data_IF_776795278141
#
_entry.id   IF_776795278141
#
_cell.length_a   1.000
_cell.length_b   1.000
_cell.length_c   1.000
_cell.angle_alpha   90.00
_cell.angle_beta   90.00
_cell.angle_gamma   90.00
#
_symmetry.space_group_name_H-M   'P 1'
#
loop_
_entity.id
_entity.type
_entity.pdbx_description
1 polymer ?
#
# COMPACT_ATOMS: atom_id res chain seq x y z
N UNK A 1 35.56 22.24 51.49
CA UNK A 1 35.95 21.96 52.85
C UNK A 1 35.81 20.39 53.34
N UNK A 2 36.82 20.13 53.20
CA UNK A 2 37.13 18.18 53.43
C UNK A 2 35.91 17.34 53.25
N UNK A 3 36.57 16.23 52.15
CA UNK A 3 37.39 14.88 52.35
C UNK A 3 36.93 14.09 52.55
N UNK A 4 37.34 12.88 52.01
CA UNK A 4 37.01 11.39 51.40
C UNK A 4 37.42 10.68 52.69
N UNK A 5 36.96 9.85 53.19
CA UNK A 5 37.29 8.12 52.92
C UNK A 5 36.77 7.28 53.33
N UNK A 6 36.74 5.88 52.05
CA UNK A 6 36.94 4.38 52.65
C UNK A 6 37.07 3.44 53.86
N UNK A 7 36.44 2.30 53.77
CA UNK A 7 36.84 1.28 54.69
C UNK A 7 37.06 1.31 55.85
N UNK A 8 36.47 -0.15 56.81
CA UNK A 8 37.41 -1.25 56.61
C UNK A 8 36.65 -2.25 56.64
N UNK A 9 37.51 -3.70 55.43
CA UNK A 9 37.17 -5.13 55.73
C UNK A 9 38.44 -5.35 57.34
N UNK A 10 38.39 -6.32 57.33
CA UNK A 10 39.28 -8.00 57.67
C UNK A 10 38.84 -8.24 59.15
N UNK A 11 38.74 -9.11 59.80
CA UNK A 11 38.90 -10.55 59.51
C UNK A 11 38.24 -11.59 60.01
N UNK A 12 38.38 -13.13 59.99
CA UNK A 12 38.56 -14.63 60.19
C UNK A 12 38.26 -15.14 59.46
N UNK A 13 39.36 -15.57 59.40
CA UNK A 13 40.41 -17.16 57.62
C UNK A 13 39.88 -18.57 58.92
N UNK A 14 40.13 -19.56 57.46
CA UNK A 14 40.87 -20.74 58.02
C UNK A 14 39.60 -21.73 57.62
N UNK A 15 39.44 -21.93 56.56
CA UNK A 15 40.13 -23.35 55.83
C UNK A 15 40.75 -24.56 56.28
N UNK A 16 39.74 -25.00 55.55
CA UNK A 16 40.40 -27.00 55.36
C UNK A 16 39.59 -27.47 54.87
N UNK A 17 39.69 -27.51 52.83
CA UNK A 17 40.81 -28.59 52.05
C UNK A 17 39.88 -29.66 52.53
N UNK A 18 39.63 -30.62 51.38
CA UNK A 18 39.82 -30.51 49.94
C UNK A 18 39.10 -31.17 48.73
N UNK A 19 39.00 -30.63 47.69
CA UNK A 19 39.51 -31.00 46.40
C UNK A 19 39.03 -30.19 45.49
N UNK A 20 40.05 -29.60 44.72
CA UNK A 20 39.49 -28.87 43.22
C UNK A 20 40.15 -29.91 42.00
N UNK A 21 38.79 -29.69 41.31
CA UNK A 21 39.03 -30.12 40.21
C UNK A 21 37.77 -29.13 38.96
N UNK A 22 38.89 -28.16 38.23
CA UNK A 22 38.75 -27.59 37.38
C UNK A 22 37.47 -26.74 37.09
N UNK A 23 37.59 -25.28 37.08
CA UNK A 23 37.19 -24.37 36.11
C UNK A 23 36.88 -25.19 34.68
N UNK A 24 35.67 -25.23 33.71
CA UNK A 24 35.46 -24.94 32.29
C UNK A 24 34.23 -25.03 32.42
N UNK A 25 33.46 -24.18 32.25
CA UNK A 25 32.11 -23.90 31.20
C UNK A 25 31.72 -21.92 31.75
N UNK A 26 32.36 -21.57 31.57
CA UNK A 26 32.00 -19.73 30.46
C UNK A 26 31.93 -20.33 29.36
N UNK A 27 31.40 -20.11 28.28
CA UNK A 27 30.84 -20.78 26.97
C UNK A 27 29.81 -21.93 26.88
N UNK A 28 28.61 -22.00 27.38
CA UNK A 28 27.67 -22.42 26.33
C UNK A 28 26.37 -21.69 26.88
N UNK A 29 26.09 -20.25 26.64
CA UNK A 29 25.90 -19.60 25.13
C UNK A 29 24.54 -20.83 24.42
N UNK A 30 23.63 -19.94 24.25
CA UNK A 30 22.78 -20.55 23.21
C UNK A 30 21.68 -21.33 22.97
N UNK A 31 21.31 -22.00 24.38
CA UNK A 31 20.66 -23.33 24.14
C UNK A 31 19.46 -23.07 25.01
N UNK A 32 18.14 -22.66 25.47
CA UNK A 32 17.04 -22.73 25.71
C UNK A 32 16.75 -21.36 25.95
N UNK A 33 16.62 -21.24 24.57
CA UNK A 33 14.94 -20.15 24.05
C UNK A 33 14.34 -20.84 24.51
N UNK A 34 13.58 -20.40 25.78
CA UNK A 34 11.83 -20.41 25.83
C UNK A 34 11.36 -19.72 24.72
N UNK A 35 10.91 -20.02 23.59
CA UNK A 35 9.94 -19.21 23.04
C UNK A 35 9.16 -18.33 23.17
N UNK A 36 8.58 -16.96 23.92
CA UNK A 36 8.45 -16.54 24.22
C UNK A 36 7.02 -16.60 22.66
N UNK A 37 5.58 -16.94 22.37
CA UNK A 37 5.17 -17.00 21.79
C UNK A 37 5.72 -15.40 20.58
N UNK A 38 6.27 -15.34 19.91
CA UNK A 38 6.41 -14.23 18.84
C UNK A 38 4.96 -14.34 18.37
N UNK A 39 4.54 -13.13 18.84
CA UNK A 39 3.60 -12.47 18.29
C UNK A 39 4.16 -12.07 17.07
N UNK A 40 3.54 -12.93 16.12
CA UNK A 40 3.87 -12.62 14.72
C UNK A 40 3.15 -11.28 14.57
N UNK A 41 4.36 -10.35 14.98
CA UNK A 41 4.03 -9.03 14.33
C UNK A 41 4.29 -9.28 12.72
N UNK A 42 3.44 -9.99 12.28
CA UNK A 42 3.30 -10.36 10.33
C UNK A 42 3.70 -8.16 10.19
N UNK A 43 4.92 -7.99 9.50
CA UNK A 43 4.99 -6.70 8.96
C UNK A 43 3.86 -6.71 8.13
N UNK A 44 2.80 -6.17 8.80
CA UNK A 44 1.70 -6.00 7.65
C UNK A 44 2.49 -4.87 6.75
N UNK A 45 3.63 -5.33 5.36
CA UNK A 45 3.31 -4.36 4.58
C UNK A 45 1.77 -3.96 4.15
N UNK A 46 1.99 -2.58 3.95
CA UNK A 46 0.40 -1.95 2.96
C UNK A 46 0.15 -2.88 1.73
N UNK A 47 -1.01 -3.48 1.63
CA UNK A 47 -1.87 -4.18 1.35
C UNK A 47 -0.83 -4.83 -0.21
N UNK A 48 -0.07 -6.00 -0.64
CA UNK A 48 0.69 -6.13 -1.28
C UNK A 48 0.93 -4.96 -2.77
N UNK A 49 1.92 -4.12 -2.82
CA UNK A 49 1.63 -3.10 -3.90
C UNK A 49 1.78 -4.13 -5.37
N UNK A 50 2.79 -5.60 -4.99
CA UNK A 50 2.74 -6.27 -6.53
C UNK A 50 1.14 -6.07 -7.14
N UNK A 51 0.30 -6.48 -5.67
CA UNK A 51 -1.56 -6.93 -6.19
C UNK A 51 -2.10 -4.90 -6.38
N UNK A 52 -1.67 -4.29 -6.37
CA UNK A 52 -1.86 -3.01 -6.78
C UNK A 52 -1.21 -2.66 -8.38
N UNK A 53 0.15 -3.13 -8.21
CA UNK A 53 0.64 -2.95 -9.72
C UNK A 53 -0.45 -3.77 -10.54
N UNK A 54 -0.84 -4.68 -10.53
CA UNK A 54 -1.30 -5.88 -11.19
C UNK A 54 -2.62 -5.41 -11.37
N UNK A 55 -3.25 -4.72 -10.44
CA UNK A 55 -4.74 -4.25 -10.76
C UNK A 55 -4.37 -3.10 -12.05
N UNK A 56 -3.51 -2.46 -10.94
CA UNK A 56 -3.05 -0.93 -12.31
C UNK A 56 -2.86 -1.28 -13.91
N UNK A 57 -1.96 -2.76 -14.15
CA UNK A 57 -1.84 -2.99 -15.04
C UNK A 57 -3.40 -3.10 -15.34
N UNK A 58 -3.71 -4.29 -14.88
CA UNK A 58 -5.29 -4.81 -15.23
C UNK A 58 -6.27 -3.62 -15.95
N UNK A 59 -6.23 -2.34 -15.28
CA UNK A 59 -7.54 -1.37 -15.54
C UNK A 59 -6.39 -0.29 -16.80
N UNK A 60 -4.89 -0.42 -17.09
CA UNK A 60 -4.80 0.11 -17.84
C UNK A 60 -4.76 -0.91 -19.30
N UNK A 61 -4.86 -2.08 -19.49
CA UNK A 61 -5.02 -2.94 -20.46
C UNK A 61 -6.67 -2.68 -20.60
N UNK A 62 -8.15 -2.44 -19.94
CA UNK A 62 -9.24 -1.93 -19.86
C UNK A 62 -9.54 -0.91 -20.51
N UNK A 63 -8.58 0.21 -20.31
CA UNK A 63 -8.74 1.71 -20.58
C UNK A 63 -8.43 1.66 -22.03
N UNK A 64 -7.22 1.30 -22.29
CA UNK A 64 -6.71 0.69 -23.75
C UNK A 64 -7.82 0.07 -24.75
N UNK A 65 -7.98 -0.90 -24.48
CA UNK A 65 -9.36 -1.41 -25.00
C UNK A 65 -10.60 -1.06 -25.36
N UNK A 66 -11.05 -0.21 -24.26
CA UNK A 66 -12.54 0.46 -24.34
C UNK A 66 -12.20 1.80 -25.34
N UNK A 67 -11.04 2.17 -25.09
CA UNK A 67 -10.09 3.57 -25.89
C UNK A 67 -10.53 3.20 -27.60
N UNK A 68 -9.82 1.95 -28.03
CA UNK A 68 -10.03 1.44 -28.99
C UNK A 68 -11.26 1.11 -29.74
N UNK A 69 -11.85 0.93 -29.30
CA UNK A 69 -13.45 0.00 -28.99
C UNK A 69 -14.23 1.61 -28.93
N UNK A 70 -14.04 2.38 -28.72
CA UNK A 70 -14.62 3.77 -29.12
C UNK A 70 -14.22 4.67 -30.38
N UNK A 71 -12.89 4.65 -30.56
CA UNK A 71 -11.77 5.07 -31.33
C UNK A 71 -12.94 4.19 -32.90
N UNK A 72 -12.65 3.19 -32.91
CA UNK A 72 -13.52 2.16 -33.79
C UNK A 72 -14.58 2.94 -33.82
N UNK A 73 -15.84 2.79 -32.90
CA UNK A 73 -17.02 3.23 -33.01
C UNK A 73 -16.75 4.78 -33.72
N UNK A 74 -16.25 5.39 -33.61
CA UNK A 74 -16.34 6.87 -34.01
C UNK A 74 -16.07 6.89 -35.25
N UNK A 75 -15.01 6.03 -36.15
CA UNK A 75 -14.95 5.59 -37.81
C UNK A 75 -15.71 5.63 -38.44
N UNK A 76 -16.44 4.33 -37.87
CA UNK A 76 -17.74 3.45 -38.11
C UNK A 76 -18.75 4.46 -38.42
N UNK A 77 -19.38 5.41 -37.03
CA UNK A 77 -20.67 6.06 -37.07
C UNK A 77 -20.07 7.49 -36.64
N UNK A 78 -19.39 7.95 -37.88
CA UNK A 78 -19.54 9.88 -37.84
C UNK A 78 -20.19 10.90 -36.98
N UNK A 79 -21.57 10.27 -37.48
CA UNK A 79 -22.79 11.12 -36.60
C UNK A 79 -22.61 10.93 -35.15
N UNK A 80 -22.24 9.81 -34.37
CA UNK A 80 -22.17 9.42 -32.64
C UNK A 80 -20.72 10.00 -32.61
N UNK A 81 -20.00 11.19 -33.56
CA UNK A 81 -18.28 11.10 -32.67
C UNK A 81 -18.56 12.42 -31.46
N UNK A 82 -19.61 12.93 -31.51
CA UNK A 82 -19.91 13.99 -30.12
C UNK A 82 -20.20 13.17 -29.38
N UNK A 83 -21.05 11.92 -29.02
CA UNK A 83 -20.80 11.16 -27.69
C UNK A 83 -19.95 10.07 -27.98
N UNK A 84 -19.22 9.79 -28.72
CA UNK A 84 -18.21 8.76 -28.42
C UNK A 84 -16.83 10.13 -27.74
N UNK A 85 -16.75 10.77 -28.56
CA UNK A 85 -15.71 11.65 -27.68
C UNK A 85 -15.71 11.88 -26.32
N UNK A 86 -16.77 12.53 -25.71
CA UNK A 86 -17.31 12.19 -24.66
C UNK A 86 -16.96 11.53 -23.79
N UNK A 87 -17.01 10.00 -24.14
CA UNK A 87 -16.68 9.13 -23.14
C UNK A 87 -15.08 8.63 -23.23
N UNK A 88 -14.33 9.12 -24.88
CA UNK A 88 -13.12 9.06 -25.17
C UNK A 88 -12.41 10.25 -23.84
N UNK A 89 -12.88 11.57 -23.51
CA UNK A 89 -12.22 11.87 -22.88
C UNK A 89 -13.03 12.04 -20.97
N UNK A 90 -14.14 11.21 -20.64
CA UNK A 90 -14.17 10.25 -19.34
C UNK A 90 -12.87 9.21 -19.28
N UNK A 91 -12.61 8.59 -20.26
CA UNK A 91 -11.68 7.37 -20.23
C UNK A 91 -10.22 8.22 -19.69
N UNK A 92 -9.91 9.64 -20.63
CA UNK A 92 -8.87 10.29 -20.07
C UNK A 92 -8.78 10.67 -18.56
N UNK A 93 -9.55 10.98 -18.35
CA UNK A 93 -9.79 11.20 -16.76
C UNK A 93 -10.14 10.26 -15.25
N UNK A 94 -10.03 8.83 -16.17
CA UNK A 94 -10.67 8.04 -15.40
C UNK A 94 -9.05 7.24 -15.15
N UNK A 95 -8.40 7.32 -16.42
CA UNK A 95 -6.54 7.47 -16.69
C UNK A 95 -5.98 8.09 -15.79
N UNK A 96 -6.23 9.22 -15.92
CA UNK A 96 -5.16 10.10 -15.17
C UNK A 96 -5.24 10.13 -13.45
N UNK A 97 -6.57 10.14 -13.08
CA UNK A 97 -7.02 9.67 -11.47
C UNK A 97 -6.31 8.54 -11.19
N UNK A 98 -6.30 7.45 -11.88
CA UNK A 98 -5.51 6.19 -11.95
C UNK A 98 -4.38 6.19 -11.46
N UNK A 99 -3.73 6.85 -12.59
CA UNK A 99 -2.35 7.08 -12.49
C UNK A 99 -1.29 7.68 -11.67
N UNK A 100 -2.21 9.24 -11.11
CA UNK A 100 -2.11 9.38 -9.92
C UNK A 100 -2.10 8.99 -8.72
N UNK A 101 -3.47 7.92 -8.51
CA UNK A 101 -3.33 6.85 -7.16
C UNK A 101 -2.64 6.25 -7.42
N UNK A 102 -2.51 5.46 -8.78
CA UNK A 102 -1.02 4.63 -8.68
C UNK A 102 0.60 5.07 -7.84
N UNK A 103 0.53 6.37 -8.87
CA UNK A 103 2.29 7.12 -8.03
C UNK A 103 2.27 7.55 -6.94
N UNK A 104 1.18 8.00 -6.44
CA UNK A 104 1.09 8.42 -4.98
C UNK A 104 1.04 7.25 -3.82
N UNK A 105 0.58 5.77 -4.58
CA UNK A 105 1.07 4.56 -3.46
C UNK A 105 2.60 4.46 -3.77
N UNK A 106 2.97 4.51 -5.28
CA UNK A 106 4.21 3.74 -5.57
C UNK A 106 4.97 4.65 -4.21
N UNK A 107 5.06 5.92 -4.45
CA UNK A 107 5.96 6.66 -3.60
C UNK A 107 6.21 6.15 -1.84
N UNK A 108 4.68 5.91 -1.69
CA UNK A 108 4.79 5.66 -0.10
C UNK A 108 5.52 4.56 0.21
N UNK A 109 5.39 3.44 -0.66
CA UNK A 109 5.94 2.90 -0.61
C UNK A 109 7.77 2.45 -0.60
N UNK A 110 7.76 2.99 -2.05
CA UNK A 110 9.56 3.52 -2.29
C UNK A 110 10.34 4.35 -1.36
N UNK A 111 9.49 5.35 -0.89
CA UNK A 111 10.17 6.42 0.25
C UNK A 111 9.89 6.94 1.51
N UNK A 112 8.92 6.64 1.84
CA UNK A 112 8.42 6.60 3.32
C UNK A 112 8.68 5.45 4.03
N UNK A 113 7.79 3.86 3.16
CA UNK A 113 8.14 3.07 4.93
C UNK A 113 9.78 2.91 4.88
N UNK A 114 10.65 3.37 3.95
CA UNK A 114 12.30 3.69 4.29
C UNK A 114 12.55 4.58 4.68
N UNK A 115 12.08 5.27 5.83
CA UNK A 115 12.29 6.55 6.52
C UNK A 115 11.40 6.69 7.60
N UNK A 116 12.03 6.56 9.08
CA UNK A 116 11.73 6.23 10.16
C UNK A 116 10.83 7.70 9.96
N UNK A 117 11.80 8.68 10.36
CA UNK A 117 11.47 10.13 10.91
C UNK A 117 10.70 11.60 10.17
N UNK A 118 10.92 11.26 9.04
CA UNK A 118 9.46 12.10 8.10
C UNK A 118 8.40 10.92 7.91
N UNK A 119 8.04 10.21 8.17
CA UNK A 119 6.59 9.20 7.66
C UNK A 119 5.35 9.35 7.99
N UNK A 120 5.38 10.62 9.86
CA UNK A 120 3.73 9.94 10.12
C UNK A 120 3.33 11.11 9.42
N UNK A 121 3.62 12.15 9.55
CA UNK A 121 2.98 13.47 8.42
C UNK A 121 2.50 13.33 6.72
N UNK A 122 3.41 12.92 6.27
CA UNK A 122 3.67 12.45 4.66
C UNK A 122 2.67 11.28 4.73
N UNK A 123 2.77 10.38 5.47
CA UNK A 123 1.59 9.00 5.51
C UNK A 123 0.34 9.59 5.40
N UNK A 124 0.16 10.65 6.24
CA UNK A 124 -1.15 11.03 6.90
C UNK A 124 -1.79 12.01 5.71
N UNK A 125 -0.46 12.65 5.21
CA UNK A 125 -1.27 13.95 3.78
C UNK A 125 -1.29 12.49 2.84
N UNK A 126 -0.44 11.41 2.06
CA UNK A 126 -0.77 10.51 0.92
C UNK A 126 -2.23 9.49 1.33
N UNK A 127 -2.03 9.33 2.47
CA UNK A 127 -3.39 8.58 2.63
C UNK A 127 -4.60 9.57 2.53
N UNK A 128 -4.82 10.79 3.12
CA UNK A 128 -5.70 11.55 2.61
C UNK A 128 -6.04 11.96 1.18
N UNK A 129 -5.12 12.63 0.52
CA UNK A 129 -5.10 12.08 -0.98
C UNK A 129 -5.36 11.00 -1.87
N UNK A 130 -4.77 9.91 -1.45
CA UNK A 130 -5.57 8.54 -2.03
C UNK A 130 -6.73 8.23 -1.40
N UNK A 131 -7.18 8.74 -0.86
CA UNK A 131 -8.95 8.58 -0.26
C UNK A 131 -9.61 8.92 -1.24
N UNK A 132 -9.13 10.54 -1.50
CA UNK A 132 -9.55 11.73 -2.44
C UNK A 132 -9.78 11.43 -3.67
N UNK A 133 -8.67 10.84 -4.15
CA UNK A 133 -8.80 9.91 -5.58
C UNK A 133 -9.42 9.09 -5.40
N UNK A 134 -9.42 8.19 -4.52
CA UNK A 134 -10.26 6.81 -4.53
C UNK A 134 -12.17 7.16 -4.54
N UNK A 135 -12.16 8.49 -3.70
CA UNK A 135 -13.56 8.86 -3.71
C UNK A 135 -14.21 9.52 -5.37
N UNK A 136 -13.03 10.20 -5.83
CA UNK A 136 -13.29 11.03 -7.47
C UNK A 136 -13.24 10.00 -8.72
N UNK A 137 -12.55 8.68 -8.51
CA UNK A 137 -12.43 7.11 -8.86
C UNK A 137 -14.10 6.93 -9.12
N UNK A 138 -14.56 6.17 -7.63
CA UNK A 138 -15.42 6.10 -7.81
C UNK A 138 -17.00 6.72 -8.40
N UNK A 139 -16.78 8.00 -8.21
CA UNK A 139 -17.86 9.04 -9.00
C UNK A 139 -18.02 9.33 -9.96
N UNK A 140 -16.45 9.43 -10.46
CA UNK A 140 -16.35 8.97 -11.83
C UNK A 140 -16.56 7.33 -12.75
N UNK A 141 -16.61 6.31 -11.97
CA UNK A 141 -16.92 5.25 -13.22
C UNK A 141 -18.11 5.27 -12.61
N UNK A 142 -19.41 5.70 -11.43
CA UNK A 142 -20.57 5.19 -11.56
C UNK A 142 -21.15 6.47 -12.21
N UNK A 143 -20.63 7.50 -12.76
CA UNK A 143 -21.06 8.75 -13.83
C UNK A 143 -20.99 7.91 -15.41
N UNK A 144 -19.72 7.70 -15.34
CA UNK A 144 -19.42 6.64 -16.98
C UNK A 144 -20.18 5.48 -16.96
N UNK A 145 -20.25 5.00 -15.75
CA UNK A 145 -21.34 3.74 -16.20
C UNK A 145 -23.10 4.13 -16.48
N UNK A 146 -23.67 5.62 -15.85
CA UNK A 146 -24.80 5.93 -15.72
C UNK A 146 -24.68 6.76 -17.46
N UNK A 147 -24.14 6.96 -17.60
CA UNK A 147 -24.16 8.13 -19.16
C UNK A 147 -23.87 6.74 -20.11
N UNK A 148 -22.87 5.44 -19.99
CA UNK A 148 -23.00 4.54 -20.80
C UNK A 148 -24.02 3.78 -20.98
N UNK A 149 -25.26 3.34 -19.99
CA UNK A 149 -26.13 3.15 -20.00
C UNK A 149 -27.23 3.72 -20.69
N UNK A 150 -27.24 5.10 -20.26
CA UNK A 150 -28.42 5.90 -21.71
C UNK A 150 -28.03 5.96 -23.06
N UNK A 151 -26.79 5.35 -23.12
CA UNK A 151 -26.44 4.91 -24.79
C UNK A 151 -26.57 3.80 -25.04
N UNK A 152 -27.41 3.63 -26.28
CA UNK A 152 -27.96 2.03 -26.41
C UNK A 152 -26.57 1.45 -27.50
N UNK A 153 -26.28 2.29 -28.47
CA UNK A 153 -25.56 2.47 -29.10
C UNK A 153 -24.02 1.87 -28.85
N UNK A 154 -23.32 2.17 -27.62
CA UNK A 154 -22.09 2.33 -26.81
C UNK A 154 -22.34 1.34 -26.07
N UNK A 155 -23.81 0.81 -25.00
CA UNK A 155 -23.63 0.14 -23.67
C UNK A 155 -22.89 -1.83 -24.15
N UNK A 156 -23.01 -1.83 -25.29
CA UNK A 156 -23.28 -3.31 -25.77
C UNK A 156 -21.50 -3.50 -26.27
N UNK A 157 -20.75 -2.52 -26.15
CA UNK A 157 -19.57 -2.76 -27.22
C UNK A 157 -18.32 -3.47 -25.81
N UNK A 158 -18.48 -4.93 -26.76
CA UNK A 158 -17.24 -5.55 -26.28
C UNK A 158 -16.28 -5.02 -25.28
N UNK A 159 -15.38 -3.97 -26.02
CA UNK A 159 -14.54 -3.79 -25.06
C UNK A 159 -14.78 -2.65 -24.03
N UNK A 160 -16.17 -2.11 -23.85
CA UNK A 160 -16.14 -1.53 -22.71
C UNK A 160 -16.76 -2.97 -21.30
N UNK A 161 -16.88 -3.66 -21.58
CA UNK A 161 -17.29 -5.08 -21.00
C UNK A 161 -16.07 -4.95 -19.38
N UNK A 162 -14.62 -5.06 -19.80
CA UNK A 162 -14.20 -5.19 -18.33
C UNK A 162 -13.68 -4.13 -17.91
N UNK A 163 -13.65 -2.74 -18.21
CA UNK A 163 -13.58 -1.35 -17.74
C UNK A 163 -14.18 -1.24 -16.46
N UNK A 164 -15.33 -1.67 -16.40
CA UNK A 164 -16.60 -1.62 -15.01
C UNK A 164 -15.65 -2.34 -13.95
N UNK A 165 -15.39 -3.51 -14.01
CA UNK A 165 -14.72 -4.42 -12.86
C UNK A 165 -13.62 -4.37 -12.51
N UNK A 166 -12.39 -3.68 -13.84
CA UNK A 166 -11.23 -3.06 -13.11
C UNK A 166 -10.82 -2.02 -12.84
N UNK A 167 -11.85 -0.94 -13.04
CA UNK A 167 -12.14 0.49 -12.34
C UNK A 167 -12.32 -0.39 -10.46
N UNK A 168 -13.28 -0.80 -10.80
CA UNK A 168 -14.11 -1.07 -9.02
C UNK A 168 -12.98 -1.75 -8.64
N UNK A 169 -12.20 -3.04 -8.55
CA UNK A 169 -10.67 -3.20 -8.12
C UNK A 169 -9.63 -2.28 -8.05
N UNK A 170 -9.32 -1.49 -8.51
CA UNK A 170 -8.51 -0.68 -8.51
C UNK A 170 -9.22 0.26 -7.19
N UNK A 171 -10.44 1.09 -7.33
CA UNK A 171 -10.80 2.07 -6.71
C UNK A 171 -11.11 1.05 -5.25
N UNK A 172 -11.09 -0.12 -5.19
CA UNK A 172 -10.75 -0.75 -3.81
C UNK A 172 -9.75 -0.72 -3.23
N UNK A 173 -8.60 -1.21 -4.11
CA UNK A 173 -7.55 -1.41 -3.73
C UNK A 173 -6.87 0.11 -3.64
N UNK A 174 -7.28 1.17 -4.05
CA UNK A 174 -6.98 2.73 -3.63
C UNK A 174 -7.25 2.60 -2.20
N UNK A 175 -8.54 2.23 -1.82
CA UNK A 175 -9.47 2.48 -0.49
C UNK A 175 -8.49 1.85 0.84
N UNK A 176 -8.14 0.64 0.29
CA UNK A 176 -7.58 0.16 1.33
C UNK A 176 -6.03 0.62 1.45
N UNK A 177 -5.68 0.95 0.46
CA UNK A 177 -3.88 1.62 0.62
C UNK A 177 -4.51 3.10 1.75
N UNK A 178 -5.58 3.77 1.21
CA UNK A 178 -5.29 4.64 2.00
C UNK A 178 -5.91 4.43 3.29
N UNK A 179 -6.20 3.77 3.78
CA UNK A 179 -6.94 3.58 5.04
C UNK A 179 -6.01 2.48 5.95
N UNK A 180 -5.09 2.05 5.55
CA UNK A 180 -3.76 1.14 6.01
C UNK A 180 -2.67 1.92 5.83
N UNK A 181 -2.72 3.39 5.10
CA UNK A 181 -1.65 4.20 5.45
C UNK A 181 -1.81 5.07 6.42
N UNK A 182 -3.46 5.38 7.01
CA UNK A 182 -3.86 6.36 7.70
C UNK A 182 -3.82 5.52 9.09
N UNK A 183 -4.27 4.74 9.10
CA UNK A 183 -3.84 3.84 10.42
C UNK A 183 -2.50 3.77 11.16
N UNK A 184 -1.65 3.65 10.43
CA UNK A 184 -0.19 3.58 10.44
C UNK A 184 0.33 5.43 10.74
N UNK A 185 -0.08 6.28 10.21
CA UNK A 185 0.12 7.89 10.68
C UNK A 185 -0.18 8.28 11.91
N UNK A 186 -1.73 7.86 12.31
CA UNK A 186 -2.43 8.28 13.71
C UNK A 186 -1.64 7.14 14.94
#
# INVERSE_FOLDING_TARGET
MVFLSFGPLNRRIGLGSRETTCAVLLVAVLILGADLPAFAQQSLLPGDMKAHLARHRELQSAIAEARETLEMRKAAAPSEAGVTNYFLTQLDLLESLAQNAFDLSFIFYDRILASEKAGNILAGYIGQRLTLLADSLFDGSRSFRTHLAAVPALNNLPGLTELMPALEQFIDATSAHAEDILTRAG
#
